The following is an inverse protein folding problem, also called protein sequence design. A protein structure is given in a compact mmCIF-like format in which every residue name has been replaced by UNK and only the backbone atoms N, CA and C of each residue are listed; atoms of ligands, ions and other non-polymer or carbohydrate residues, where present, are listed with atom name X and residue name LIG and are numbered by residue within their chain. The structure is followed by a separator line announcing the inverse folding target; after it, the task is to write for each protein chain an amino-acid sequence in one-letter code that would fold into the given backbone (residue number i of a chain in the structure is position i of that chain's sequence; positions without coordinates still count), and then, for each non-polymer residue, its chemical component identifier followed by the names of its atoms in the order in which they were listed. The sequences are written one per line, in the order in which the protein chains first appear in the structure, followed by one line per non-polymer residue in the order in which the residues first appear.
data_IF_470146419858
#
_entry.id   IF_470146419858
#
_cell.length_a   1.000
_cell.length_b   1.000
_cell.length_c   1.000
_cell.angle_alpha   90.00
_cell.angle_beta   90.00
_cell.angle_gamma   90.00
#
_symmetry.space_group_name_H-M   'P 1'
#
loop_
_entity.id
_entity.type
_entity.pdbx_description
1 polymer ?
#
# COMPACT_ATOMS: atom_id res chain seq x y z
N UNK A 1 -18.94 -8.27 20.81
CA UNK A 1 -17.94 -7.75 19.78
C UNK A 1 -18.20 -8.34 18.05
N UNK A 2 -19.00 -9.85 17.76
CA UNK A 2 -18.84 -10.56 16.78
C UNK A 2 -20.28 -9.34 15.83
N UNK A 3 -21.12 -9.53 16.61
CA UNK A 3 -22.33 -8.39 15.81
C UNK A 3 -21.84 -7.19 15.55
N UNK A 4 -21.05 -6.42 16.60
CA UNK A 4 -20.84 -4.60 15.75
C UNK A 4 -19.66 -5.26 15.16
N UNK A 5 -18.67 -5.92 14.59
CA UNK A 5 -17.95 -6.10 13.47
C UNK A 5 -18.95 -6.94 12.14
N UNK A 6 -19.53 -7.41 12.23
CA UNK A 6 -20.69 -8.00 11.41
C UNK A 6 -21.61 -6.58 10.42
N UNK A 7 -21.80 -5.62 11.36
CA UNK A 7 -22.35 -4.41 11.58
C UNK A 7 -21.69 -3.55 10.17
N UNK A 8 -20.34 -3.34 11.10
CA UNK A 8 -19.64 -2.64 10.17
C UNK A 8 -18.65 -2.92 9.06
N UNK A 9 -18.87 -4.52 9.06
CA UNK A 9 -18.91 -5.08 7.69
C UNK A 9 -19.83 -4.75 6.32
N UNK A 10 -21.01 -5.02 6.74
CA UNK A 10 -21.98 -5.10 6.14
C UNK A 10 -22.35 -3.50 5.37
N UNK A 11 -21.99 -2.48 6.62
CA UNK A 11 -22.09 -1.20 6.36
C UNK A 11 -21.08 -0.69 5.27
N UNK A 12 -19.63 -1.09 5.63
CA UNK A 12 -18.70 -1.14 4.67
C UNK A 12 -19.07 -1.65 2.78
N UNK A 13 -19.72 -2.84 3.08
CA UNK A 13 -20.24 -3.60 1.51
C UNK A 13 -21.35 -2.46 0.85
N UNK A 14 -22.08 -2.08 2.09
CA UNK A 14 -23.68 -0.88 1.65
C UNK A 14 -22.81 0.13 0.43
N UNK A 15 -21.67 0.66 1.37
CA UNK A 15 -21.10 1.90 0.80
C UNK A 15 -20.57 1.66 -0.47
N UNK A 16 -20.31 0.49 -0.96
CA UNK A 16 -19.42 0.46 -1.99
C UNK A 16 -20.46 0.32 -3.25
N UNK A 17 -21.81 0.12 -2.79
CA UNK A 17 -22.84 0.53 -4.30
C UNK A 17 -23.45 1.52 -4.15
N UNK A 18 -23.80 1.82 -2.76
CA UNK A 18 -24.36 3.23 -2.87
C UNK A 18 -24.21 4.10 -4.21
N UNK A 19 -25.04 5.14 -4.52
CA UNK A 19 -25.12 6.28 -5.47
C UNK A 19 -24.26 7.34 -4.88
N UNK A 20 -23.14 7.94 -5.59
CA UNK A 20 -22.69 9.15 -4.85
C UNK A 20 -23.72 10.26 -4.02
N UNK A 21 -24.85 9.92 -4.55
CA UNK A 21 -25.41 11.64 -4.04
C UNK A 21 -26.19 10.35 -2.72
N UNK A 22 -26.40 9.93 -2.70
CA UNK A 22 -26.81 8.59 -1.36
C UNK A 22 -25.93 8.82 -0.47
N UNK A 23 -24.42 8.55 -0.83
CA UNK A 23 -23.55 8.62 -0.03
C UNK A 23 -22.77 10.03 0.29
N UNK A 24 -23.27 10.88 -0.13
CA UNK A 24 -23.06 12.27 0.02
C UNK A 24 -24.18 12.69 1.28
N UNK A 25 -25.04 12.03 1.16
CA UNK A 25 -25.86 12.14 2.33
C UNK A 25 -25.93 12.22 3.89
N UNK A 26 -25.91 10.37 3.28
CA UNK A 26 -25.72 9.41 4.58
C UNK A 26 -24.37 10.11 5.42
N UNK A 27 -23.16 10.52 4.30
CA UNK A 27 -22.25 11.10 5.03
C UNK A 27 -22.63 12.55 6.23
N UNK A 28 -23.55 13.37 5.35
CA UNK A 28 -23.66 14.57 6.02
C UNK A 28 -24.91 14.43 7.20
N UNK A 29 -25.35 13.35 6.99
CA UNK A 29 -26.35 12.79 8.57
C UNK A 29 -25.51 12.40 9.81
N UNK A 30 -24.55 11.40 9.14
CA UNK A 30 -23.21 11.03 10.04
C UNK A 30 -22.42 11.95 10.81
N UNK A 31 -22.57 13.31 10.02
CA UNK A 31 -21.59 14.53 10.91
C UNK A 31 -21.55 14.80 11.87
N UNK A 32 -20.74 15.09 13.12
CA UNK A 32 -21.27 16.32 14.11
C UNK A 32 -21.77 17.50 13.70
N UNK A 33 -22.40 17.63 14.50
CA UNK A 33 -23.06 19.38 14.07
C UNK A 33 -21.97 19.88 14.42
N UNK A 34 -20.59 19.93 14.94
CA UNK A 34 -19.70 20.78 14.83
C UNK A 34 -18.46 20.78 13.45
N UNK A 35 -18.97 19.76 13.36
CA UNK A 35 -18.08 19.42 11.71
C UNK A 35 -18.96 20.21 10.41
N UNK A 36 -20.00 20.12 10.72
CA UNK A 36 -21.18 20.93 9.83
C UNK A 36 -20.70 22.36 9.91
N UNK A 37 -21.11 23.20 10.70
CA UNK A 37 -20.53 24.44 10.95
C UNK A 37 -18.89 24.93 10.26
N UNK A 38 -17.87 23.82 10.30
CA UNK A 38 -17.05 24.41 10.08
C UNK A 38 -16.86 24.07 8.54
N UNK A 39 -17.40 23.31 8.02
CA UNK A 39 -17.52 23.06 6.77
C UNK A 39 -18.01 24.39 5.98
N UNK A 40 -19.45 24.62 6.71
CA UNK A 40 -20.24 26.06 5.89
C UNK A 40 -19.56 27.08 6.24
N UNK A 41 -18.64 27.45 6.91
CA UNK A 41 -17.52 28.51 6.96
C UNK A 41 -16.52 28.41 6.48
N UNK A 42 -15.95 26.98 5.98
CA UNK A 42 -14.91 26.65 5.15
C UNK A 42 -15.26 27.69 3.41
N UNK A 43 -16.98 26.77 3.25
CA UNK A 43 -17.10 27.62 2.05
C UNK A 43 -17.68 28.78 2.04
N UNK A 44 -18.21 29.12 2.53
CA UNK A 44 -18.68 30.72 2.91
C UNK A 44 -17.22 31.90 3.29
N UNK A 45 -16.55 31.26 3.48
CA UNK A 45 -15.30 32.41 3.20
C UNK A 45 -14.75 33.02 1.63
N UNK A 46 -14.83 33.69 1.92
CA UNK A 46 -13.73 34.23 0.33
C UNK A 46 -12.55 34.61 0.56
N UNK A 47 -12.55 34.82 1.40
CA UNK A 47 -10.28 35.06 1.61
C UNK A 47 -10.21 33.75 1.34
N UNK A 48 -8.92 33.67 0.13
CA UNK A 48 -8.15 32.36 0.34
C UNK A 48 -7.57 32.14 1.27
N UNK A 49 -6.68 32.87 1.99
CA UNK A 49 -5.95 32.76 3.17
C UNK A 49 -6.38 32.30 3.83
N UNK A 50 -7.57 32.71 4.28
CA UNK A 50 -8.30 32.18 5.83
C UNK A 50 -9.13 30.84 5.35
N UNK A 51 -9.87 30.71 4.22
CA UNK A 51 -10.32 29.38 3.98
C UNK A 51 -9.28 28.53 4.00
N UNK A 52 -8.24 28.61 3.30
CA UNK A 52 -7.08 27.59 3.61
C UNK A 52 -6.61 27.78 5.12
N UNK A 53 -6.36 28.47 5.84
CA UNK A 53 -6.41 27.92 7.61
C UNK A 53 -7.48 27.36 7.76
N UNK A 54 -9.06 27.45 7.74
CA UNK A 54 -10.43 26.93 8.23
C UNK A 54 -10.01 24.99 7.58
N UNK A 55 -9.61 25.19 6.49
CA UNK A 55 -9.83 24.01 5.68
C UNK A 55 -9.00 23.40 6.73
N UNK A 56 -7.49 23.72 7.01
CA UNK A 56 -6.53 23.12 7.80
C UNK A 56 -6.78 22.53 8.69
N UNK A 57 -7.81 23.35 9.82
CA UNK A 57 -8.39 23.28 11.18
C UNK A 57 -9.34 22.38 11.03
N UNK A 58 -10.12 22.20 10.37
CA UNK A 58 -10.66 20.54 9.94
C UNK A 58 -10.03 19.45 9.47
N UNK A 59 -9.09 19.45 8.34
CA UNK A 59 -8.18 18.21 8.10
C UNK A 59 -7.91 17.66 9.06
N UNK A 60 -7.63 18.61 10.36
CA UNK A 60 -6.50 18.34 11.65
C UNK A 60 -7.40 17.28 12.30
N UNK A 61 -8.89 17.55 13.08
CA UNK A 61 -9.87 17.84 13.69
C UNK A 61 -10.36 16.43 13.07
N UNK A 62 -10.32 16.16 11.91
CA UNK A 62 -11.23 14.94 10.70
C UNK A 62 -9.94 13.70 10.60
N UNK A 63 -9.03 14.07 10.88
CA UNK A 63 -7.86 13.17 10.55
C UNK A 63 -7.70 12.32 12.37
N UNK A 64 -8.13 10.88 12.02
CA UNK A 64 -7.51 10.42 12.81
C UNK A 64 -6.56 9.93 13.22
N UNK A 65 -5.91 10.27 14.68
CA UNK A 65 -4.69 10.32 15.29
C UNK A 65 -4.23 8.60 15.68
N UNK A 66 -2.79 7.90 14.72
CA UNK A 66 -2.61 6.77 14.84
C UNK A 66 -1.64 6.86 15.40
N UNK A 67 -1.43 5.95 16.37
CA UNK A 67 -0.18 5.67 17.62
C UNK A 67 0.74 5.63 16.16
N UNK A 68 1.81 6.63 16.54
CA UNK A 68 2.97 6.27 15.54
C UNK A 68 3.86 4.97 16.10
N UNK A 69 4.51 4.79 17.01
CA UNK A 69 4.95 3.58 17.48
C UNK A 69 4.01 1.86 17.59
N UNK A 70 3.23 2.07 17.97
CA UNK A 70 2.13 0.92 17.25
C UNK A 70 2.18 0.80 15.72
N UNK A 71 2.35 1.72 15.46
CA UNK A 71 2.46 0.93 13.54
C UNK A 71 3.44 0.77 13.48
N UNK A 72 4.97 1.15 13.70
CA UNK A 72 6.15 0.80 13.33
C UNK A 72 6.47 -0.60 14.00
N UNK A 73 5.88 -0.85 15.29
CA UNK A 73 5.64 -2.53 15.97
C UNK A 73 5.48 -3.30 15.06
N UNK A 74 4.14 -3.16 14.72
CA UNK A 74 3.23 -4.11 13.92
C UNK A 74 3.99 -3.85 12.68
N UNK A 75 4.47 -2.74 11.87
CA UNK A 75 5.18 -3.08 10.58
C UNK A 75 6.56 -4.13 10.63
N UNK A 76 7.12 -4.09 12.12
CA UNK A 76 8.75 -4.38 11.85
C UNK A 76 7.95 -5.70 11.94
N UNK A 77 7.11 -6.32 13.21
CA UNK A 77 6.70 -7.70 13.43
C UNK A 77 6.68 -8.24 12.13
N UNK A 78 5.47 -7.75 11.33
CA UNK A 78 5.03 -8.60 9.93
C UNK A 78 5.51 -8.94 8.97
N UNK A 79 7.20 -7.67 8.94
CA UNK A 79 8.04 -7.41 7.58
C UNK A 79 8.85 -8.40 8.18
N UNK A 80 9.36 -8.90 9.69
CA UNK A 80 10.69 -9.25 9.85
C UNK A 80 9.61 -10.82 10.02
N UNK A 81 8.52 -11.54 10.11
CA UNK A 81 7.99 -13.06 9.70
C UNK A 81 8.24 -12.97 8.56
N UNK A 82 7.76 -12.01 7.69
CA UNK A 82 8.06 -12.13 6.07
C UNK A 82 9.55 -12.93 6.07
N UNK A 83 10.23 -11.91 6.38
CA UNK A 83 11.88 -12.23 6.09
C UNK A 83 12.29 -13.85 6.45
N UNK A 84 11.40 -14.02 7.63
CA UNK A 84 11.84 -15.51 8.20
C UNK A 84 10.91 -16.39 7.16
N UNK A 85 10.18 -16.11 6.96
CA UNK A 85 9.62 -17.27 6.00
C UNK A 85 10.40 -17.44 4.50
N UNK A 86 11.35 -16.26 3.98
CA UNK A 86 11.98 -16.14 2.69
C UNK A 86 13.48 -16.65 3.36
N UNK A 87 13.91 -16.67 4.53
CA UNK A 87 15.02 -17.36 5.07
C UNK A 87 14.66 -18.95 5.12
N UNK A 88 13.51 -19.11 5.85
CA UNK A 88 12.90 -20.73 5.85
C UNK A 88 13.15 -21.54 4.33
N UNK A 89 12.82 -20.87 3.51
CA UNK A 89 12.80 -20.99 1.69
C UNK A 89 13.79 -21.42 1.48
N UNK A 90 14.88 -20.04 1.68
CA UNK A 90 16.45 -20.34 1.37
C UNK A 90 16.82 -21.18 1.75
N UNK A 91 17.03 -21.57 3.32
CA UNK A 91 17.52 -23.34 3.67
C UNK A 91 16.76 -24.22 3.13
N UNK A 92 15.49 -24.15 2.89
CA UNK A 92 15.05 -25.25 1.82
C UNK A 92 15.81 -25.88 0.78
N UNK A 93 15.34 -24.84 0.22
CA UNK A 93 16.15 -24.72 -1.72
C UNK A 93 17.89 -25.48 -1.69
N UNK A 94 18.32 -24.47 -0.37
CA UNK A 94 19.81 -25.20 0.11
C UNK A 94 19.90 -26.45 -0.22
N UNK A 95 19.42 -27.05 1.55
CA UNK A 95 19.12 -28.29 2.02
C UNK A 95 18.45 -29.35 0.86
N UNK A 96 18.54 -29.34 -0.37
CA UNK A 96 17.65 -29.93 -1.31
C UNK A 96 18.94 -29.32 -2.80
N UNK A 97 20.06 -29.04 -2.15
CA UNK A 97 20.82 -29.06 -2.84
C UNK A 97 21.49 -27.94 -4.21
N UNK A 98 20.31 -26.90 -3.87
CA UNK A 98 20.62 -25.53 -5.05
C UNK A 98 22.06 -24.85 -4.60
N UNK A 99 22.82 -24.46 -5.53
CA UNK A 99 23.70 -23.04 -5.37
C UNK A 99 23.25 -22.37 -4.82
N UNK A 100 23.70 -20.95 -3.67
CA UNK A 100 23.30 -20.07 -3.31
C UNK A 100 22.46 -18.86 -4.13
N UNK A 101 23.02 -18.89 -5.18
CA UNK A 101 22.43 -17.94 -6.43
C UNK A 101 20.63 -18.60 -6.82
N UNK A 102 21.22 -19.56 -7.36
CA UNK A 102 19.64 -20.40 -7.79
C UNK A 102 18.58 -20.75 -6.33
N UNK A 103 19.40 -20.95 -5.45
CA UNK A 103 18.21 -20.95 -3.91
C UNK A 103 17.52 -19.65 -3.68
N UNK A 104 18.08 -18.49 -3.63
CA UNK A 104 17.71 -16.68 -3.60
C UNK A 104 16.85 -16.61 -4.73
N UNK A 105 16.86 -17.39 -6.02
CA UNK A 105 16.33 -17.04 -7.09
C UNK A 105 14.22 -17.63 -7.00
N UNK A 106 14.88 -18.88 -6.48
CA UNK A 106 13.20 -19.86 -6.10
C UNK A 106 12.64 -19.15 -4.94
N UNK A 107 13.77 -18.80 -3.87
CA UNK A 107 13.06 -18.14 -3.17
C UNK A 107 11.66 -17.06 -3.20
N UNK A 108 12.65 -15.69 -4.01
CA UNK A 108 11.65 -14.89 -4.77
C UNK A 108 11.12 -15.67 -5.46
N UNK A 109 10.41 -16.09 -6.13
CA UNK A 109 9.67 -16.82 -6.47
C UNK A 109 8.50 -17.40 -6.12
N UNK A 110 8.73 -18.54 -5.15
CA UNK A 110 7.85 -18.54 -4.17
C UNK A 110 7.60 -17.57 -3.49
N UNK A 111 8.07 -16.27 -2.88
CA UNK A 111 7.57 -15.72 -2.24
C UNK A 111 6.48 -14.43 -3.10
N UNK A 112 6.59 -14.25 -4.35
CA UNK A 112 5.96 -13.74 -5.09
C UNK A 112 4.67 -14.73 -5.67
N UNK A 113 4.77 -16.06 -5.64
CA UNK A 113 3.50 -16.69 -6.14
C UNK A 113 2.91 -16.79 -4.56
N UNK A 114 3.37 -16.64 -3.77
CA UNK A 114 2.32 -16.86 -2.26
C UNK A 114 1.71 -15.48 -2.08
N UNK A 115 2.09 -14.51 -2.38
CA UNK A 115 1.92 -13.00 -2.54
C UNK A 115 0.47 -13.08 -3.34
N UNK A 116 0.78 -13.56 -4.74
CA UNK A 116 -0.47 -12.84 -5.53
C UNK A 116 -1.75 -14.05 -5.21
N UNK A 117 -1.31 -15.53 -4.68
CA UNK A 117 -2.01 -16.21 -4.41
C UNK A 117 -2.87 -15.44 -3.11
N UNK A 118 -2.19 -14.95 -2.31
CA UNK A 118 -2.99 -14.38 -1.21
C UNK A 118 -3.80 -13.18 -1.40
N UNK A 119 -3.29 -12.58 -2.45
CA UNK A 119 -3.66 -11.34 -2.98
C UNK A 119 -4.96 -12.01 -3.82
N UNK A 120 -5.16 -12.94 -4.49
CA UNK A 120 -6.23 -13.41 -5.17
C UNK A 120 -7.65 -13.85 -4.41
N UNK A 121 -7.27 -14.31 -2.81
CA UNK A 121 -7.74 -14.51 -2.03
C UNK A 121 -8.64 -13.38 -0.88
N UNK A 122 -7.76 -12.25 -1.39
CA UNK A 122 -8.62 -10.93 -0.46
C UNK A 122 -7.38 -11.13 0.67
N UNK A 123 -6.89 -11.70 1.05
CA UNK A 123 -6.10 -11.32 2.19
C UNK A 123 -4.96 -10.87 2.58
N UNK A 124 -4.05 -10.78 1.50
CA UNK A 124 -3.46 -9.73 1.69
C UNK A 124 -3.31 -8.42 1.93
N UNK A 125 -4.65 -7.97 1.54
CA UNK A 125 -5.35 -6.29 1.59
C UNK A 125 -5.35 -6.43 2.93
N UNK A 126 -6.00 -7.36 3.56
CA UNK A 126 -6.09 -7.71 5.36
C UNK A 126 -4.86 -7.39 6.24
N UNK A 127 -4.19 -8.30 5.81
CA UNK A 127 -2.53 -8.07 6.47
C UNK A 127 -1.97 -6.77 6.20
N UNK A 128 -2.28 -6.56 4.62
CA UNK A 128 -1.69 -4.82 4.71
C UNK A 128 -2.46 -3.44 5.52
N UNK A 129 -3.30 -3.58 5.39
CA UNK A 129 -4.38 -2.47 6.98
C UNK A 129 -3.51 -2.53 7.96
N UNK A 130 -3.53 -3.90 8.12
CA UNK A 130 -2.98 -4.14 10.16
C UNK A 130 -1.09 -3.78 9.73
N UNK A 131 -0.54 -4.31 9.25
CA UNK A 131 0.97 -4.08 9.40
C UNK A 131 2.06 -2.90 8.12
N UNK A 132 0.62 -2.13 7.45
CA UNK A 132 1.32 -1.07 6.71
C UNK A 132 2.74 -0.98 6.27
N UNK A 133 3.58 -0.17 6.23
CA UNK A 133 4.77 -0.45 5.71
C UNK A 133 5.60 -2.29 5.92
N UNK A 134 5.47 -2.94 7.01
CA UNK A 134 5.87 -4.04 6.92
C UNK A 134 5.45 -5.25 6.04
N UNK A 135 4.24 -4.82 4.82
CA UNK A 135 4.11 -5.80 4.11
C UNK A 135 3.99 -4.70 2.43
N UNK A 136 3.96 -3.36 2.18
CA UNK A 136 4.94 -2.86 1.68
C UNK A 136 6.19 -2.94 0.74
N UNK A 137 6.88 -2.90 1.79
CA UNK A 137 9.06 -3.25 1.22
C UNK A 137 9.05 -4.04 0.99
N UNK A 138 8.51 -5.43 1.69
CA UNK A 138 9.31 -6.53 0.90
C UNK A 138 9.05 -7.11 -0.89
N UNK A 139 9.56 -7.96 -1.40
CA UNK A 139 9.36 -8.57 -2.38
C UNK A 139 7.70 -8.93 -2.77
N UNK A 140 6.84 -8.99 -1.24
CA UNK A 140 5.53 -9.44 -1.72
C UNK A 140 4.63 -8.65 -2.14
N UNK A 141 5.37 -7.33 -1.34
CA UNK A 141 4.40 -6.22 -1.50
C UNK A 141 4.33 -6.03 -2.90
N UNK A 142 5.57 -5.60 -3.83
CA UNK A 142 5.36 -5.52 -5.24
C UNK A 142 4.64 -6.81 -5.78
N UNK A 143 4.49 -7.43 -5.79
CA UNK A 143 4.12 -8.71 -6.05
C UNK A 143 2.41 -8.53 -5.76
N UNK A 144 2.27 -8.17 -4.83
CA UNK A 144 0.56 -7.52 -4.29
C UNK A 144 0.31 -6.27 -5.59
N UNK A 145 1.15 -5.16 -5.44
CA UNK A 145 0.56 -3.85 -6.08
C UNK A 145 0.79 -3.85 -8.11
N UNK A 146 1.10 -5.23 -8.14
CA UNK A 146 0.96 -5.45 -9.55
C UNK A 146 -0.38 -6.51 -9.77
N UNK A 147 -1.03 -7.71 -8.89
CA UNK A 147 -1.53 -8.40 -8.96
C UNK A 147 -3.28 -7.67 -8.52
N UNK A 148 -3.11 -6.71 -7.65
CA UNK A 148 -4.35 -6.09 -6.96
C UNK A 148 -4.70 -5.47 -8.55
N UNK A 149 -3.95 -4.45 -9.21
CA UNK A 149 -4.68 -3.89 -10.51
C UNK A 149 -5.39 -4.86 -11.45
N UNK A 150 -4.25 -6.14 -11.43
CA UNK A 150 -4.57 -6.75 -12.66
C UNK A 150 -6.16 -7.84 -12.60
N UNK A 151 -6.21 -8.29 -11.10
CA UNK A 151 -8.01 -8.66 -11.30
C UNK A 151 -8.95 -7.74 -10.79
N UNK A 152 -8.68 -6.76 -10.50
CA UNK A 152 -9.83 -5.13 -10.09
C UNK A 152 -9.86 -4.88 -11.34
N UNK A 153 -9.30 -4.47 -12.44
CA UNK A 153 -9.34 -3.62 -13.65
C UNK A 153 -9.22 -5.09 -15.16
N UNK A 154 -9.48 -6.40 -14.52
CA UNK A 154 -9.65 -6.81 -16.17
C UNK A 154 -10.91 -7.22 -16.39
N UNK A 155 -12.19 -6.20 -16.19
CA UNK A 155 -13.06 -5.68 -16.77
C UNK A 155 -13.32 -4.93 -17.90
N UNK A 156 -11.82 -3.98 -17.62
CA UNK A 156 -11.98 -2.66 -18.62
C UNK A 156 -10.57 -3.12 -19.59
N UNK A 157 -10.46 -4.87 -19.57
CA UNK A 157 -9.48 -4.92 -21.00
C UNK A 157 -8.14 -5.38 -20.70
N UNK A 158 -7.31 -6.29 -21.12
CA UNK A 158 -6.15 -6.12 -21.32
C UNK A 158 -5.15 -5.07 -21.25
N UNK A 159 -5.34 -4.20 -22.17
CA UNK A 159 -4.37 -3.32 -22.69
C UNK A 159 -4.68 -2.25 -21.79
N UNK A 160 -5.65 -1.86 -21.69
CA UNK A 160 -6.16 -0.16 -21.61
C UNK A 160 -6.29 -0.57 -19.85
N UNK A 161 -6.90 -1.82 -19.04
CA UNK A 161 -7.41 -1.78 -17.68
C UNK A 161 -5.95 -2.75 -17.04
N UNK A 162 -5.63 -3.87 -17.63
CA UNK A 162 -4.94 -4.37 -17.09
C UNK A 162 -3.36 -3.80 -16.64
N UNK A 163 -3.10 -4.38 -18.22
CA UNK A 163 -1.39 -3.47 -18.54
C UNK A 163 -1.43 -1.86 -18.34
N UNK A 164 -2.58 -1.48 -18.06
CA UNK A 164 -2.08 0.28 -17.99
C UNK A 164 -2.17 0.65 -16.99
N UNK A 165 -3.11 0.25 -15.57
CA UNK A 165 -3.07 -0.28 -14.42
C UNK A 165 -1.45 -0.69 -13.86
N UNK A 166 -1.06 -1.79 -14.05
CA UNK A 166 -0.11 -2.25 -13.86
C UNK A 166 1.18 -1.49 -13.52
N UNK A 167 0.94 -0.89 -14.71
CA UNK A 167 2.26 -0.15 -15.25
C UNK A 167 2.10 1.47 -14.75
N UNK A 168 1.04 1.95 -13.90
CA UNK A 168 0.85 3.04 -13.26
C UNK A 168 1.51 2.87 -12.00
N UNK A 169 1.76 1.76 -11.49
CA UNK A 169 2.27 1.61 -9.90
C UNK A 169 3.73 1.14 -10.10
N UNK A 170 3.74 -0.31 -11.15
CA UNK A 170 4.95 -0.94 -11.57
C UNK A 170 6.01 0.28 -11.68
N UNK A 171 5.36 1.16 -13.33
CA UNK A 171 6.54 1.90 -13.54
C UNK A 171 7.45 2.54 -13.49
N UNK A 172 7.21 3.63 -11.86
CA UNK A 172 7.50 4.10 -10.93
C UNK A 172 8.89 3.46 -10.11
N UNK A 173 8.64 2.51 -9.81
CA UNK A 173 9.23 1.76 -9.06
C UNK A 173 10.59 1.31 -10.13
N UNK A 174 10.30 0.89 -10.67
CA UNK A 174 11.07 -0.20 -12.30
C UNK A 174 11.74 1.29 -12.69
N UNK A 175 11.64 2.17 -12.88
CA UNK A 175 12.17 3.39 -13.65
C UNK A 175 13.02 4.22 -12.35
N UNK A 176 12.56 4.33 -11.04
CA UNK A 176 13.64 5.02 -10.04
C UNK A 176 14.53 4.04 -9.68
N UNK A 177 14.53 2.85 -9.74
CA UNK A 177 15.27 1.46 -9.17
C UNK A 177 16.14 1.55 -10.32
N UNK A 178 16.42 1.97 -11.50
CA UNK A 178 17.31 2.18 -12.55
C UNK A 178 18.05 2.67 -12.57
N UNK A 179 17.55 4.01 -11.76
CA UNK A 179 17.80 5.46 -12.52
C UNK A 179 19.30 5.87 -11.23
N UNK A 180 18.51 5.42 -10.26
CA UNK A 180 19.21 5.07 -9.02
C UNK A 180 20.60 4.50 -9.24
N UNK A 181 19.81 3.15 -9.61
CA UNK A 181 21.32 2.16 -9.87
C UNK A 181 21.85 3.11 -10.75
N UNK A 182 21.61 3.26 -11.50
CA UNK A 182 22.70 4.34 -12.79
C UNK A 182 23.74 5.34 -11.78
N UNK A 183 22.92 6.34 -11.43
CA UNK A 183 23.62 7.18 -10.45
C UNK A 183 24.63 6.15 -9.70
N UNK A 184 24.49 5.76 -8.75
CA UNK A 184 25.67 5.03 -7.83
C UNK A 184 26.74 4.07 -8.31
N UNK A 185 26.08 3.64 -9.56
CA UNK A 185 26.77 2.57 -10.33
C UNK A 185 28.14 3.70 -11.05
N UNK A 186 27.37 5.24 -11.40
CA UNK A 186 28.12 6.29 -12.23
C UNK A 186 29.44 6.78 -10.90
N UNK A 187 28.71 7.22 -9.64
CA UNK A 187 29.30 7.94 -8.41
C UNK A 187 30.71 6.30 -7.83
N UNK A 188 30.56 5.47 -7.84
CA UNK A 188 31.19 4.67 -7.71
C UNK A 188 32.71 4.53 -9.58
N UNK A 189 32.12 4.34 -10.36
CA UNK A 189 33.22 4.30 -11.03
C UNK A 189 33.83 5.59 -11.27
N UNK A 190 33.25 7.08 -10.56
CA UNK A 190 34.16 8.17 -10.74
C UNK A 190 35.26 8.01 -9.40
N UNK A 191 34.59 7.76 -8.68
CA UNK A 191 35.48 7.37 -7.03
C UNK A 191 36.65 6.22 -7.53
N UNK A 192 36.31 5.48 -8.45
CA UNK A 192 37.12 4.42 -8.19
C UNK A 192 38.35 4.91 -9.54
N UNK A 193 37.86 5.70 -10.24
CA UNK A 193 38.79 6.82 -11.57
C UNK A 193 39.56 7.78 -10.53
N UNK A 194 39.06 8.33 -9.23
CA UNK A 194 39.78 9.42 -8.56
C UNK A 194 40.93 8.69 -7.21
N UNK A 195 40.64 7.09 -7.02
CA UNK A 195 41.18 6.14 -6.25
C UNK A 195 40.92 6.70 -4.73
N UNK A 196 39.48 6.80 -4.42
CA UNK A 196 38.52 7.63 -3.12
C UNK A 196 38.14 5.45 -2.78
N UNK A 197 38.05 4.57 -3.82
CA UNK A 197 37.88 3.31 -3.52
C UNK A 197 38.77 2.23 -3.96
#
# INVERSE_FOLDING_TARGET
EDFELMHRMMNKERSRFMNPDEKAKEIQQNMKPEDKKLIQEVVQEKDPKQREKLYNQYVKKATPKRSYIGNVCKAYLVGGLICVLGQGFLNLYQSLGCEKEIAAAYTTLSLIFLSVLTTGLNWYQRLACFAGAGTVVPITGFANSVASPAIEFKQEGWVFGVGCKIFTIAGPVILYGVVFSWLLGFIYWAGKGFGWF
#
